data_IF_212870552797
#
_entry.id   IF_212870552797
#
_cell.length_a   1.000
_cell.length_b   1.000
_cell.length_c   1.000
_cell.angle_alpha   90.00
_cell.angle_beta   90.00
_cell.angle_gamma   90.00
#
_symmetry.space_group_name_H-M   'P 1'
#
loop_
_entity.id
_entity.type
_entity.pdbx_description
1 polymer ?
#
# COMPACT_ATOMS: atom_id res chain seq x y z
N UNK A 1 10.30 -13.36 -17.39
CA UNK A 1 9.40 -13.40 -18.51
C UNK A 1 9.03 -14.55 -19.93
N UNK A 2 10.56 -15.04 -19.89
CA UNK A 2 10.65 -16.06 -20.93
C UNK A 2 10.26 -17.08 -20.73
N UNK A 3 10.08 -17.78 -19.55
CA UNK A 3 9.00 -18.98 -19.01
C UNK A 3 7.82 -18.81 -19.73
N UNK A 4 7.31 -17.42 -19.24
CA UNK A 4 5.46 -17.14 -19.37
C UNK A 4 5.34 -17.14 -20.55
N UNK A 5 6.65 -17.02 -21.47
CA UNK A 5 6.03 -16.91 -23.06
C UNK A 5 6.16 -18.65 -23.35
N UNK A 6 7.04 -19.22 -23.17
CA UNK A 6 6.98 -20.75 -23.41
C UNK A 6 5.66 -21.43 -22.80
N UNK A 7 5.42 -21.13 -21.83
CA UNK A 7 4.13 -21.22 -21.05
C UNK A 7 2.41 -21.06 -22.13
N UNK A 8 2.90 -18.98 -22.60
CA UNK A 8 1.58 -18.70 -23.02
C UNK A 8 1.71 -19.06 -24.53
N UNK A 9 2.04 -20.10 -25.41
CA UNK A 9 1.99 -20.16 -27.03
C UNK A 9 0.52 -20.84 -27.42
N UNK A 10 -0.55 -21.05 -26.50
CA UNK A 10 -2.08 -21.42 -26.61
C UNK A 10 -3.07 -19.99 -26.02
N UNK A 11 -3.18 -19.14 -27.23
CA UNK A 11 -4.86 -18.64 -27.64
C UNK A 11 -5.00 -17.80 -26.16
N UNK A 12 -4.13 -16.27 -25.67
CA UNK A 12 -4.22 -15.07 -25.48
C UNK A 12 -5.57 -14.92 -24.31
N UNK A 13 -5.83 -15.70 -23.39
CA UNK A 13 -6.98 -15.59 -22.63
C UNK A 13 -6.39 -16.12 -20.72
N UNK A 14 -6.63 -14.62 -20.53
CA UNK A 14 -6.30 -14.45 -19.27
C UNK A 14 -7.20 -15.40 -17.99
N UNK A 15 -6.55 -15.73 -17.13
CA UNK A 15 -7.06 -16.76 -16.36
C UNK A 15 -7.35 -16.42 -15.14
N UNK A 16 -8.17 -17.08 -13.86
CA UNK A 16 -7.81 -16.64 -12.73
C UNK A 16 -6.36 -16.94 -12.09
N UNK A 17 -5.62 -17.65 -12.82
CA UNK A 17 -4.23 -18.01 -12.47
C UNK A 17 -2.89 -17.33 -13.10
N UNK A 18 -3.36 -16.35 -14.10
CA UNK A 18 -3.05 -15.10 -14.68
C UNK A 18 -2.35 -14.50 -13.44
N UNK A 19 -0.67 -14.34 -13.70
CA UNK A 19 0.11 -13.27 -12.78
C UNK A 19 0.13 -12.36 -13.82
N UNK A 20 1.21 -11.22 -12.48
CA UNK A 20 1.33 -9.68 -13.48
C UNK A 20 2.08 -9.92 -14.84
N UNK A 21 3.09 -10.88 -14.95
CA UNK A 21 3.79 -11.16 -15.78
C UNK A 21 2.92 -11.56 -16.84
N UNK A 22 2.45 -12.41 -16.54
CA UNK A 22 1.07 -13.03 -18.25
C UNK A 22 0.34 -11.60 -18.65
N UNK A 23 -0.05 -10.47 -17.90
CA UNK A 23 -1.01 -9.48 -18.01
C UNK A 23 0.14 -8.65 -18.66
N UNK A 24 0.97 -8.69 -18.16
CA UNK A 24 2.15 -7.16 -19.21
C UNK A 24 2.47 -7.80 -20.70
N UNK A 25 2.51 -9.29 -21.10
CA UNK A 25 2.65 -10.04 -22.16
C UNK A 25 1.57 -9.96 -22.69
N UNK A 26 0.24 -10.20 -22.44
CA UNK A 26 -0.77 -9.56 -22.88
C UNK A 26 -1.32 -8.36 -23.63
N UNK A 27 -0.51 -7.27 -23.32
CA UNK A 27 -0.73 -5.58 -23.78
C UNK A 27 -0.01 -6.47 -25.44
N UNK A 28 -1.34 -5.54 -26.14
CA UNK A 28 -0.73 -5.19 -27.55
C UNK A 28 -1.06 -3.66 -28.01
N UNK A 29 -0.90 -3.71 -29.56
CA UNK A 29 -1.11 -2.34 -30.30
C UNK A 29 -0.53 -1.47 -29.30
N UNK A 30 -1.02 -0.06 -28.81
CA UNK A 30 -0.31 1.02 -28.52
C UNK A 30 0.59 0.89 -27.36
N UNK A 31 -0.14 0.02 -26.31
CA UNK A 31 -0.21 -0.14 -24.96
C UNK A 31 1.24 -1.65 -25.02
N UNK A 32 1.57 -2.49 -25.65
CA UNK A 32 2.76 -3.21 -25.99
C UNK A 32 4.04 -2.70 -25.62
N UNK A 33 4.75 -3.19 -24.65
CA UNK A 33 5.76 -2.98 -23.75
C UNK A 33 6.43 -4.19 -24.33
N UNK A 34 8.19 -3.21 -24.47
CA UNK A 34 9.45 -4.06 -24.83
C UNK A 34 9.62 -4.41 -23.50
N UNK A 35 10.29 -5.68 -23.61
CA UNK A 35 10.85 -6.49 -22.67
C UNK A 35 11.84 -5.19 -21.54
N UNK A 36 12.73 -4.55 -21.60
CA UNK A 36 13.34 -3.62 -20.85
C UNK A 36 11.89 -2.64 -19.94
N UNK A 37 10.70 -2.28 -20.69
CA UNK A 37 10.24 -2.11 -19.82
C UNK A 37 9.08 -2.46 -19.10
N UNK A 38 9.00 -3.60 -19.52
CA UNK A 38 8.42 -4.53 -18.42
C UNK A 38 9.61 -4.65 -17.16
N UNK A 39 10.27 -5.43 -17.70
CA UNK A 39 11.75 -5.30 -16.43
C UNK A 39 11.59 -4.26 -15.67
N UNK A 40 11.91 -3.14 -16.28
CA UNK A 40 11.85 -1.78 -15.25
C UNK A 40 10.31 -1.94 -14.23
N UNK A 41 9.04 -2.23 -15.03
CA UNK A 41 7.86 -1.95 -14.39
C UNK A 41 7.74 -3.51 -13.30
N UNK A 42 8.29 -4.20 -13.48
CA UNK A 42 8.46 -5.43 -12.28
C UNK A 42 9.30 -5.08 -11.37
N UNK A 43 10.43 -4.37 -11.54
CA UNK A 43 11.57 -3.83 -10.60
C UNK A 43 10.83 -3.29 -9.84
N UNK A 44 10.28 -2.02 -10.32
CA UNK A 44 9.65 -0.96 -10.02
C UNK A 44 8.67 -1.60 -8.89
N UNK A 45 7.35 -2.51 -8.94
CA UNK A 45 6.39 -3.37 -8.15
C UNK A 45 7.07 -4.02 -7.17
N UNK A 46 8.18 -4.72 -7.37
CA UNK A 46 9.09 -5.54 -6.11
C UNK A 46 9.58 -4.25 -5.22
N UNK A 47 10.20 -3.37 -5.71
CA UNK A 47 11.07 -2.59 -5.11
C UNK A 47 9.82 -1.95 -4.16
N UNK A 48 8.82 -1.12 -4.58
CA UNK A 48 7.71 -0.70 -3.79
C UNK A 48 6.94 -0.90 -2.56
N UNK A 49 6.84 -2.35 -2.98
CA UNK A 49 5.90 -3.71 -2.49
C UNK A 49 6.70 -4.02 -0.99
N UNK A 50 8.04 -4.47 -1.08
CA UNK A 50 8.84 -5.39 -0.51
C UNK A 50 8.91 -4.39 0.96
N UNK A 51 9.72 -3.50 0.97
CA UNK A 51 10.40 -2.54 2.04
C UNK A 51 8.90 -2.30 2.79
N UNK A 52 8.05 -1.54 2.39
CA UNK A 52 6.71 -0.87 2.89
C UNK A 52 5.70 -1.91 3.58
N UNK A 53 5.48 -2.99 2.98
CA UNK A 53 4.52 -3.80 3.66
C UNK A 53 5.66 -4.75 4.65
N UNK A 54 6.46 -4.92 4.89
CA UNK A 54 7.49 -5.30 5.57
C UNK A 54 7.60 -4.43 7.15
N UNK A 55 7.33 -3.22 6.74
CA UNK A 55 7.61 -2.50 8.13
C UNK A 55 6.38 -2.58 8.47
N UNK A 56 5.26 -2.16 7.36
CA UNK A 56 3.68 -2.06 7.86
C UNK A 56 3.75 -3.20 9.18
N UNK A 57 3.94 -4.53 8.47
CA UNK A 57 3.77 -5.94 9.34
C UNK A 57 4.57 -5.65 10.78
N UNK A 58 5.81 -5.41 10.61
CA UNK A 58 6.50 -5.33 11.99
C UNK A 58 6.10 -4.38 12.85
N UNK A 59 5.48 -3.11 12.25
CA UNK A 59 4.91 -2.54 13.46
C UNK A 59 3.32 -2.63 13.86
N UNK A 60 2.70 -3.56 12.93
CA UNK A 60 1.50 -4.16 13.57
C UNK A 60 1.69 -4.96 14.53
N UNK A 61 2.77 -5.97 14.51
CA UNK A 61 2.95 -6.79 15.58
C UNK A 61 3.90 -5.81 16.63
N UNK A 62 3.95 -5.29 16.41
CA UNK A 62 5.05 -4.13 17.75
C UNK A 62 3.90 -3.73 18.36
N UNK A 63 2.59 -3.00 18.03
CA UNK A 63 1.77 -2.26 18.49
C UNK A 63 0.81 -3.29 19.11
N UNK A 64 0.73 -4.85 18.74
CA UNK A 64 -0.49 -5.29 18.77
C UNK A 64 0.35 -6.09 20.28
N UNK A 65 1.69 -6.40 20.20
CA UNK A 65 2.78 -6.77 21.61
C UNK A 65 2.72 -5.49 22.82
N UNK A 66 2.77 -4.56 22.33
CA UNK A 66 2.54 -3.50 23.50
C UNK A 66 1.43 -3.34 23.77
N UNK A 67 0.09 -3.30 23.10
CA UNK A 67 -1.29 -3.09 23.97
C UNK A 67 -1.94 -4.39 23.47
N UNK A 68 -1.88 -5.42 24.57
CA UNK A 68 -2.69 -6.71 24.95
C UNK A 68 -4.27 -6.35 24.88
N UNK A 69 -4.54 -5.67 25.19
CA UNK A 69 -6.35 -5.39 25.39
C UNK A 69 -6.68 -5.27 23.67
N UNK A 70 -5.82 -4.44 23.20
CA UNK A 70 -5.80 -4.53 21.60
C UNK A 70 -5.99 -5.36 20.90
N UNK A 71 -4.93 -6.40 20.94
CA UNK A 71 -4.36 -8.09 20.84
C UNK A 71 -5.71 -8.78 21.13
N UNK A 72 -6.12 -8.86 22.36
CA UNK A 72 -6.97 -9.61 22.84
C UNK A 72 -8.29 -9.17 21.93
N UNK A 73 -8.66 -7.54 21.49
CA UNK A 73 -10.03 -7.93 20.97
C UNK A 73 -9.97 -8.03 19.69
N UNK A 74 -8.96 -7.91 19.15
CA UNK A 74 -8.47 -8.45 17.59
C UNK A 74 -8.93 -10.06 17.41
N UNK A 75 -8.05 -10.61 18.36
CA UNK A 75 -8.17 -11.90 18.22
C UNK A 75 -9.70 -12.62 18.64
N UNK A 76 -10.78 -11.90 19.27
CA UNK A 76 -11.76 -12.07 19.36
C UNK A 76 -12.55 -12.07 18.32
N UNK A 77 -12.10 -10.62 17.73
CA UNK A 77 -12.58 -10.22 16.37
C UNK A 77 -12.34 -11.89 15.40
N UNK A 78 -11.52 -11.98 15.43
CA UNK A 78 -11.11 -13.06 14.30
C UNK A 78 -11.85 -14.58 14.59
N UNK A 79 -11.81 -14.74 16.10
CA UNK A 79 -12.55 -15.86 16.16
C UNK A 79 -13.54 -16.42 16.34
N UNK A 80 -14.46 -15.04 16.04
CA UNK A 80 -16.35 -14.49 15.89
C UNK A 80 -16.23 -14.71 14.54
N UNK A 81 -15.93 -14.14 13.76
CA UNK A 81 -16.16 -14.65 12.40
C UNK A 81 -15.44 -15.34 11.42
N UNK A 82 -14.35 -16.19 11.58
CA UNK A 82 -13.56 -17.07 11.53
C UNK A 82 -13.66 -18.42 12.18
N UNK A 83 -14.33 -18.88 13.39
CA UNK A 83 -14.72 -19.67 14.03
C UNK A 83 -13.34 -20.36 13.79
N UNK A 84 -13.14 -21.88 13.22
CA UNK A 84 -12.27 -22.55 13.41
C UNK A 84 -11.43 -22.81 11.88
N UNK A 85 -11.91 -21.86 10.71
CA UNK A 85 -11.07 -21.91 9.37
C UNK A 85 -9.78 -21.73 9.44
N UNK A 86 -9.48 -22.75 8.95
CA UNK A 86 -7.35 -22.90 8.75
C UNK A 86 -6.87 -21.75 8.24
N UNK A 87 -7.55 -21.25 7.30
CA UNK A 87 -7.22 -20.75 6.39
C UNK A 87 -7.68 -18.93 5.66
N UNK A 88 -7.03 -17.87 6.10
CA UNK A 88 -7.98 -16.75 5.75
C UNK A 88 -8.33 -16.23 4.24
N UNK A 89 -9.01 -15.85 3.66
CA UNK A 89 -8.82 -15.63 2.35
C UNK A 89 -9.73 -14.43 2.11
N UNK A 90 -9.19 -13.74 0.84
CA UNK A 90 -9.45 -12.25 0.65
C UNK A 90 -10.79 -11.71 0.66
N UNK A 91 -11.89 -12.75 0.61
CA UNK A 91 -13.38 -12.68 0.64
C UNK A 91 -13.77 -12.34 2.52
N UNK A 92 -12.81 -12.42 3.20
CA UNK A 92 -13.27 -12.86 4.44
C UNK A 92 -12.42 -11.13 5.48
N UNK A 93 -11.73 -10.46 4.77
CA UNK A 93 -11.10 -9.76 4.95
C UNK A 93 -11.92 -8.48 5.31
N UNK A 94 -12.94 -7.71 3.90
CA UNK A 94 -14.20 -6.98 4.41
C UNK A 94 -14.94 -7.34 5.75
N UNK A 95 -15.15 -8.40 6.19
CA UNK A 95 -15.94 -8.70 7.19
C UNK A 95 -14.98 -8.50 8.69
N UNK A 96 -14.10 -8.10 8.77
CA UNK A 96 -13.03 -7.69 9.42
C UNK A 96 -12.80 -6.28 9.64
N UNK A 97 -13.48 -5.77 10.35
CA UNK A 97 -13.55 -4.66 10.33
C UNK A 97 -12.64 -3.80 11.42
N UNK A 98 -12.48 -4.51 12.61
CA UNK A 98 -11.14 -4.01 13.58
C UNK A 98 -10.00 -4.27 13.06
N UNK A 99 -9.68 -5.29 12.61
CA UNK A 99 -8.85 -5.95 11.90
C UNK A 99 -8.05 -4.87 10.59
N UNK A 100 -9.34 -4.22 9.60
CA UNK A 100 -8.61 -3.01 9.24
C UNK A 100 -8.30 -1.94 9.97
N UNK A 101 -9.40 -1.75 10.87
CA UNK A 101 -8.91 -0.60 11.88
C UNK A 101 -7.51 -0.32 12.34
N UNK A 102 -7.10 -1.98 12.78
CA UNK A 102 -5.43 -1.68 13.34
C UNK A 102 -4.77 -1.93 12.14
N UNK A 103 -4.76 -1.82 11.25
CA UNK A 103 -3.85 -2.07 9.87
C UNK A 103 -4.16 -0.15 9.92
N UNK A 104 -4.95 0.12 9.66
CA UNK A 104 -5.24 1.61 9.53
C UNK A 104 -4.44 2.52 10.56
N UNK A 105 -4.80 2.42 11.51
CA UNK A 105 -3.89 3.18 12.35
C UNK A 105 -2.33 2.89 12.77
N UNK A 106 -1.82 1.73 12.52
CA UNK A 106 -0.54 1.31 12.35
C UNK A 106 0.01 2.39 10.91
N UNK A 107 -0.89 2.49 9.84
CA UNK A 107 -0.36 3.27 8.98
C UNK A 107 -0.80 4.82 8.92
N UNK A 108 -1.05 5.00 10.32
CA UNK A 108 -1.67 6.71 10.54
C UNK A 108 -0.06 6.85 11.64
N UNK A 109 -0.20 5.95 12.78
CA UNK A 109 0.82 6.23 13.96
C UNK A 109 2.24 5.53 12.93
N UNK A 110 2.50 4.49 12.59
CA UNK A 110 3.76 4.40 11.64
C UNK A 110 3.99 4.29 10.40
N UNK A 111 3.78 5.54 9.31
CA UNK A 111 3.63 5.16 8.24
C UNK A 111 5.19 5.06 7.35
N UNK A 112 4.95 4.10 6.78
CA UNK A 112 6.45 3.82 5.90
C UNK A 112 7.49 4.62 5.53
N UNK A 113 6.08 5.58 4.80
CA UNK A 113 7.08 6.92 4.39
C UNK A 113 6.65 8.16 4.76
N UNK A 114 7.08 8.49 5.53
CA UNK A 114 6.61 9.92 6.23
C UNK A 114 7.29 11.13 6.07
N UNK A 115 7.85 11.13 4.78
CA UNK A 115 7.71 12.17 3.59
C UNK A 115 6.69 11.73 2.35
N UNK A 116 6.29 11.07 2.27
CA UNK A 116 5.75 10.91 1.14
C UNK A 116 7.46 9.92 -0.02
N UNK A 117 7.21 8.74 -0.47
CA UNK A 117 8.18 8.42 -1.33
C UNK A 117 8.57 9.55 -2.66
N UNK A 118 7.52 10.80 -2.99
CA UNK A 118 7.80 11.21 -3.96
C UNK A 118 7.40 12.62 -3.74
N UNK A 119 8.59 13.52 -3.99
CA UNK A 119 8.91 14.68 -3.91
C UNK A 119 8.19 15.21 -5.07
N UNK A 120 7.53 16.55 -5.30
CA UNK A 120 6.74 16.56 -6.75
C UNK A 120 7.31 17.78 -7.29
N UNK A 121 8.07 17.76 -8.46
CA UNK A 121 9.32 18.95 -9.22
C UNK A 121 7.61 20.12 -9.65
N UNK A 122 7.56 21.37 -9.45
CA UNK A 122 6.81 22.16 -10.13
C UNK A 122 7.13 22.53 -11.26
N UNK A 123 6.45 22.27 -12.37
CA UNK A 123 6.76 22.53 -13.85
C UNK A 123 6.56 23.80 -14.46
N UNK A 124 5.55 24.64 -13.81
CA UNK A 124 5.71 25.90 -13.93
C UNK A 124 5.35 26.76 -12.41
N UNK A 125 4.97 28.01 -12.35
CA UNK A 125 4.47 28.66 -11.15
C UNK A 125 2.67 28.26 -10.88
N UNK A 126 2.70 27.70 -9.89
CA UNK A 126 1.22 26.98 -8.92
C UNK A 126 1.06 28.59 -8.38
N UNK A 127 -0.63 29.19 -8.71
CA UNK A 127 -1.02 29.74 -7.58
C UNK A 127 -2.25 28.72 -6.90
N UNK A 128 -1.63 29.09 -5.46
CA UNK A 128 -2.61 28.76 -4.75
C UNK A 128 -3.61 29.42 -4.39
N UNK A 129 -4.61 28.85 -3.55
CA UNK A 129 -5.94 29.74 -3.15
C UNK A 129 -5.98 30.72 -2.17
N UNK A 130 -5.08 30.58 -1.55
CA UNK A 130 -4.23 31.79 -0.25
C UNK A 130 -3.92 32.60 -1.15
N UNK A 131 -3.90 32.43 -2.48
CA UNK A 131 -2.89 33.93 -2.79
C UNK A 131 -1.53 33.74 -2.96
N UNK A 132 -0.66 32.46 -2.50
CA UNK A 132 0.69 32.50 -2.38
C UNK A 132 0.76 31.84 -4.09
N UNK A 133 2.20 31.46 -4.09
CA UNK A 133 2.74 31.17 -5.70
C UNK A 133 3.74 30.01 -4.93
N UNK A 134 3.68 28.71 -5.54
CA UNK A 134 4.39 28.25 -5.70
C UNK A 134 5.43 28.22 -7.16
N UNK A 135 6.59 28.94 -6.76
CA UNK A 135 7.61 28.86 -8.40
C UNK A 135 8.12 27.62 -8.94
N UNK A 136 8.09 28.08 -10.43
CA UNK A 136 8.99 26.54 -11.37
C UNK A 136 9.79 26.15 -10.65
N UNK A 137 10.07 24.80 -10.76
CA UNK A 137 11.56 24.35 -9.81
C UNK A 137 11.35 23.72 -9.17
N UNK A 138 10.24 24.11 -8.32
CA UNK A 138 10.18 24.27 -6.66
C UNK A 138 9.53 22.65 -6.57
N UNK A 139 10.62 21.69 -5.31
CA UNK A 139 10.24 20.30 -4.95
C UNK A 139 9.87 20.49 -3.62
N UNK A 140 8.32 20.35 -4.10
CA UNK A 140 8.00 20.05 -2.58
C UNK A 140 6.97 18.80 -2.25
N UNK A 141 7.25 18.68 -1.03
CA UNK A 141 6.86 16.82 0.00
C UNK A 141 6.20 17.32 0.54
N UNK A 142 5.35 16.26 0.96
CA UNK A 142 4.47 15.91 1.99
C UNK A 142 4.53 15.56 3.05
N UNK A 143 4.60 16.23 4.30
CA UNK A 143 4.91 15.18 5.38
C UNK A 143 3.56 14.62 6.18
N UNK A 144 3.45 13.64 5.58
CA UNK A 144 2.78 12.23 5.75
C UNK A 144 2.64 12.01 7.42
N UNK A 145 3.91 11.91 7.80
CA UNK A 145 4.13 12.03 9.59
C UNK A 145 3.47 13.12 10.32
N UNK A 146 3.65 14.48 10.01
CA UNK A 146 3.15 15.62 10.69
C UNK A 146 1.92 15.57 10.62
N UNK A 147 1.04 15.28 9.21
CA UNK A 147 -0.34 15.25 9.46
C UNK A 147 -0.73 14.02 10.02
N UNK A 148 -0.55 12.87 10.22
CA UNK A 148 -0.99 11.95 10.97
C UNK A 148 -0.86 12.33 12.34
N UNK A 149 -0.07 13.02 12.55
CA UNK A 149 0.27 13.22 14.31
C UNK A 149 0.13 14.64 14.42
N UNK A 150 -1.14 15.53 13.48
CA UNK A 150 -1.56 16.90 14.34
C UNK A 150 -2.55 16.75 14.76
N UNK A 151 -2.34 17.25 16.30
CA UNK A 151 -3.46 17.24 17.40
C UNK A 151 -4.61 17.71 17.06
N UNK A 152 -4.46 19.13 15.48
CA UNK A 152 -5.57 19.72 16.10
C UNK A 152 -6.82 19.12 14.67
N UNK A 153 -6.19 17.70 13.72
CA UNK A 153 -7.60 16.55 13.34
C UNK A 153 -7.45 15.53 14.09
N UNK A 154 -6.78 14.98 14.55
CA UNK A 154 -6.40 13.81 15.57
C UNK A 154 -6.30 13.78 16.85
N UNK A 155 -7.39 13.08 17.61
CA UNK A 155 -7.23 13.57 19.38
C UNK A 155 -6.42 12.47 19.76
N UNK A 156 -5.24 12.98 20.60
CA UNK A 156 -4.64 11.95 21.19
C UNK A 156 -3.68 11.29 19.87
N UNK A 157 -2.40 12.12 19.26
CA UNK A 157 -2.16 11.65 17.89
C UNK A 157 -1.10 10.83 18.24
N UNK A 158 -0.38 10.49 19.14
CA UNK A 158 0.91 9.42 19.61
C UNK A 158 0.29 8.46 20.35
N UNK A 159 -1.04 8.23 20.42
CA UNK A 159 -1.98 6.88 21.28
C UNK A 159 -2.42 6.10 19.64
N UNK A 160 -2.12 4.77 19.82
CA UNK A 160 -2.76 4.06 19.10
C UNK A 160 -3.87 3.35 19.45
N UNK A 161 -4.94 3.85 18.65
CA UNK A 161 -6.30 3.74 19.18
C UNK A 161 -7.22 3.22 17.74
N UNK A 162 -6.98 1.86 17.72
CA UNK A 162 -7.25 1.33 16.24
C UNK A 162 -9.44 0.97 16.60
#
# INVERSE_FOLDING_TARGET
IDEHRLHGSVESVLSDNSDFVNVLLSLEGEEKLEEDDMVAVLWEMIFRGTDTTALLTEWVMAELVLNPEIQAKLQHELHIILGDKSTVTDADVPKLPYLQAVVRETLRVHPPGPLLSWARLSTSDVHLSNGMVIPADTTAMVNMWAITHDPNVWEDPLSFKP
#
